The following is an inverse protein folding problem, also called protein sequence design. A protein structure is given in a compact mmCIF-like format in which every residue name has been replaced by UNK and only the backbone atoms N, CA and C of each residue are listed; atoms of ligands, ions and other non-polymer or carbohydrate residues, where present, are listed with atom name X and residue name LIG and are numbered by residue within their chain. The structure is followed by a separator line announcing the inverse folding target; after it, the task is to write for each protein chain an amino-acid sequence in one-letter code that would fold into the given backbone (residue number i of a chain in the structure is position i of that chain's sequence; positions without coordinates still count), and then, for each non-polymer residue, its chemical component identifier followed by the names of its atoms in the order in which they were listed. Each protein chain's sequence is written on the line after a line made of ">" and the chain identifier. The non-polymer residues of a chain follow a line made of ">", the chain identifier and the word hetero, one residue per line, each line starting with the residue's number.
data_IF_357235609466
#
_entry.id   IF_357235609466
#
_cell.length_a   1.000
_cell.length_b   1.000
_cell.length_c   1.000
_cell.angle_alpha   90.00
_cell.angle_beta   90.00
_cell.angle_gamma   90.00
#
_symmetry.space_group_name_H-M   'P 1'
#
loop_
_entity.id
_entity.type
_entity.pdbx_description
1 polymer ?
#
# COMPACT_ATOMS: atom_id res chain seq x y z
N UNK A 1 -40.60 1.28 30.38
CA UNK A 1 -40.96 2.11 28.45
C UNK A 1 -39.72 2.11 27.98
N UNK A 2 -39.74 1.52 26.63
CA UNK A 2 -39.17 1.86 25.35
C UNK A 2 -37.81 1.60 25.53
N UNK A 3 -37.34 0.72 24.93
CA UNK A 3 -37.03 0.25 23.85
C UNK A 3 -36.11 0.79 22.74
N UNK A 4 -34.64 1.25 22.69
CA UNK A 4 -34.16 1.55 21.61
C UNK A 4 -33.43 0.76 21.23
N UNK A 5 -33.47 -0.52 20.61
CA UNK A 5 -32.44 -1.15 20.05
C UNK A 5 -32.17 -0.50 18.60
N UNK A 6 -31.21 0.02 18.21
CA UNK A 6 -30.39 0.07 16.60
C UNK A 6 -29.27 -0.23 16.89
N UNK A 7 -28.86 -1.09 15.42
CA UNK A 7 -27.27 -1.76 15.48
C UNK A 7 -26.53 -1.83 14.47
N UNK A 8 -25.34 -1.96 14.15
CA UNK A 8 -24.12 -2.33 13.47
C UNK A 8 -23.77 -1.29 12.82
N UNK A 9 -22.46 -0.58 13.18
CA UNK A 9 -21.60 -0.16 12.31
C UNK A 9 -20.38 -0.68 12.68
N UNK A 10 -19.93 -1.97 11.74
CA UNK A 10 -18.52 -2.71 11.73
C UNK A 10 -18.36 -2.06 10.30
N UNK A 11 -17.61 -0.62 10.30
CA UNK A 11 -16.97 -0.33 8.96
C UNK A 11 -15.55 -0.28 9.13
N UNK A 12 -14.68 -1.90 8.88
CA UNK A 12 -13.62 -1.45 8.73
C UNK A 12 -13.33 -0.82 7.72
N UNK A 13 -12.94 0.58 7.91
CA UNK A 13 -11.54 1.16 7.23
C UNK A 13 -11.25 1.79 7.95
N UNK A 14 -9.93 0.70 8.52
CA UNK A 14 -8.44 1.28 8.22
C UNK A 14 -7.69 1.57 6.65
N UNK A 15 -8.66 3.02 6.36
CA UNK A 15 -8.00 3.61 5.85
C UNK A 15 -6.91 4.55 6.20
N UNK A 16 -5.89 3.50 6.57
CA UNK A 16 -4.58 4.33 6.79
C UNK A 16 -4.28 5.24 5.81
N UNK A 17 -4.80 6.59 5.59
CA UNK A 17 -4.37 7.73 5.11
C UNK A 17 -3.26 8.03 5.55
N UNK A 18 -2.06 7.36 5.75
CA UNK A 18 -0.82 7.75 6.16
C UNK A 18 -0.40 8.47 4.75
N UNK A 19 -0.78 9.59 4.70
CA UNK A 19 -0.12 10.61 3.61
C UNK A 19 0.54 11.67 5.25
N UNK A 20 1.59 10.81 5.38
CA UNK A 20 2.56 12.13 5.85
C UNK A 20 3.53 12.39 4.82
N UNK A 21 2.91 13.87 4.38
CA UNK A 21 4.22 15.09 3.59
C UNK A 21 5.21 15.37 4.84
N UNK A 22 6.55 14.23 4.83
CA UNK A 22 7.46 14.92 4.95
C UNK A 22 9.21 14.20 4.14
N UNK A 23 9.57 14.64 3.01
CA UNK A 23 10.68 14.37 2.69
C UNK A 23 10.66 12.99 1.92
N UNK A 24 11.42 12.82 0.57
CA UNK A 24 11.56 11.83 -0.05
C UNK A 24 11.10 10.49 -0.08
N UNK A 25 10.36 10.19 0.56
CA UNK A 25 9.78 8.73 0.37
C UNK A 25 8.43 8.79 -0.43
N UNK A 26 8.23 8.32 -2.15
CA UNK A 26 7.45 8.21 -2.87
C UNK A 26 6.85 6.64 -2.78
N UNK A 27 5.48 6.66 -2.33
CA UNK A 27 4.66 5.82 -2.96
C UNK A 27 3.50 5.76 -3.41
N UNK A 28 3.38 4.14 -4.18
CA UNK A 28 2.38 3.59 -4.58
C UNK A 28 1.48 2.41 -4.41
N UNK A 29 0.54 2.25 -5.07
CA UNK A 29 -0.09 0.86 -4.88
C UNK A 29 0.16 0.04 -5.83
N UNK A 30 0.20 -1.15 -5.71
CA UNK A 30 0.30 -2.23 -6.67
C UNK A 30 -0.79 -3.64 -6.78
N UNK A 31 -1.22 -3.70 -7.61
CA UNK A 31 -1.71 -4.77 -7.57
C UNK A 31 -1.68 -6.34 -8.77
N UNK A 32 -2.30 -7.11 -8.67
CA UNK A 32 -2.39 -8.66 -9.92
C UNK A 32 -3.48 -9.34 -9.51
N UNK A 33 -3.56 -9.80 -10.39
CA UNK A 33 -4.38 -11.14 -10.22
C UNK A 33 -4.43 -12.38 -9.31
N UNK A 34 -2.89 -12.30 -9.02
CA UNK A 34 -2.11 -13.15 -8.13
C UNK A 34 -2.15 -12.93 -6.60
N UNK A 35 -2.08 -11.37 -6.50
CA UNK A 35 -1.70 -10.54 -5.16
C UNK A 35 -2.73 -9.81 -5.16
N UNK A 36 -3.53 -9.41 -3.52
CA UNK A 36 -4.27 -8.52 -3.36
C UNK A 36 -3.72 -7.01 -3.72
N UNK A 37 -3.91 -5.72 -3.04
CA UNK A 37 -3.62 -4.38 -3.11
C UNK A 37 -2.31 -4.12 -2.24
N UNK A 38 -1.27 -3.59 -2.53
CA UNK A 38 -0.07 -3.58 -1.83
C UNK A 38 0.43 -2.82 -2.00
N UNK A 39 1.12 -1.69 -0.95
CA UNK A 39 1.76 -0.50 -0.78
C UNK A 39 3.63 -0.63 -1.11
N UNK A 40 3.61 0.04 -2.46
CA UNK A 40 5.25 0.10 -2.84
C UNK A 40 5.95 1.41 -2.34
N UNK A 41 6.62 1.49 -2.10
CA UNK A 41 7.40 2.70 -1.61
C UNK A 41 8.78 2.62 -2.19
N UNK A 42 9.31 3.58 -2.50
CA UNK A 42 10.82 4.24 -2.86
C UNK A 42 11.44 4.85 -1.44
N UNK A 43 12.35 4.22 -0.49
CA UNK A 43 13.03 4.24 0.57
C UNK A 43 14.01 5.60 0.51
N UNK A 44 14.17 6.68 1.36
CA UNK A 44 15.46 7.35 1.40
C UNK A 44 16.54 6.66 0.87
N UNK A 45 17.05 5.51 1.19
CA UNK A 45 17.83 4.84 0.85
C UNK A 45 17.79 4.12 -0.80
N UNK A 46 16.88 4.61 -1.34
CA UNK A 46 16.56 4.06 -2.81
C UNK A 46 16.00 2.92 -3.06
N UNK A 47 16.01 2.05 -2.02
CA UNK A 47 15.59 0.51 -1.86
C UNK A 47 13.78 0.78 -2.29
N UNK A 48 12.95 -0.50 -2.57
CA UNK A 48 11.54 -0.47 -2.47
C UNK A 48 11.57 -0.92 -1.14
N UNK A 49 10.71 -0.64 -0.48
CA UNK A 49 9.76 -1.30 0.32
C UNK A 49 8.26 -1.71 0.07
N UNK A 50 7.76 -2.76 0.49
CA UNK A 50 6.79 -3.13 0.52
C UNK A 50 5.92 -3.23 1.23
N UNK A 51 4.90 -2.62 1.69
CA UNK A 51 3.72 -2.45 3.03
C UNK A 51 4.45 -1.80 3.99
N UNK A 52 5.85 -1.09 4.21
CA UNK A 52 6.56 -0.56 5.05
C UNK A 52 8.17 -1.55 5.17
N UNK A 53 7.67 -2.46 4.65
CA UNK A 53 9.17 -3.37 4.88
C UNK A 53 10.14 -3.69 3.69
N UNK A 54 11.35 -2.79 3.92
CA UNK A 54 12.19 -2.56 2.92
C UNK A 54 13.25 -3.74 2.09
N UNK A 55 13.03 -3.94 1.23
CA UNK A 55 13.23 -5.42 0.38
C UNK A 55 14.38 -5.76 0.68
N UNK A 56 15.68 -4.60 0.31
CA UNK A 56 17.35 -4.54 0.18
C UNK A 56 17.46 -4.24 -1.20
N UNK A 57 16.43 -4.64 -2.35
CA UNK A 57 16.32 -4.25 -3.51
C UNK A 57 15.96 -2.91 -4.31
N UNK A 58 17.05 -2.23 -5.06
CA UNK A 58 16.49 -0.61 -5.70
C UNK A 58 14.81 -1.09 -5.88
N UNK A 59 14.64 0.33 -5.71
CA UNK A 59 13.03 0.37 -5.99
C UNK A 59 12.78 0.46 -7.56
N UNK A 60 13.47 0.87 -8.56
CA UNK A 60 13.33 0.54 -10.09
C UNK A 60 13.17 -0.94 -10.33
N UNK A 61 13.86 -1.28 -10.25
CA UNK A 61 14.42 -2.91 -10.16
C UNK A 61 13.43 -3.59 -9.58
N UNK A 62 12.68 -3.68 -8.02
CA UNK A 62 11.87 -4.02 -7.80
C UNK A 62 10.44 -4.11 -8.68
N UNK A 63 10.49 -2.77 -9.48
CA UNK A 63 8.98 -2.41 -9.35
C UNK A 63 9.26 -2.74 -10.95
N UNK A 64 9.85 -2.88 -11.68
CA UNK A 64 10.28 -3.70 -13.27
C UNK A 64 9.45 -4.42 -13.00
N UNK A 65 10.48 -5.31 -12.25
CA UNK A 65 9.71 -7.16 -12.04
C UNK A 65 8.41 -7.38 -11.56
N UNK A 66 8.02 -6.60 -10.63
CA UNK A 66 6.32 -6.41 -10.68
C UNK A 66 5.78 -6.48 -11.80
N UNK A 67 6.15 -5.35 -13.02
CA UNK A 67 5.25 -5.10 -13.83
C UNK A 67 5.54 -6.32 -14.88
N UNK A 68 6.54 -6.67 -15.29
CA UNK A 68 7.16 -7.78 -15.52
C UNK A 68 6.39 -9.24 -15.29
N UNK A 69 6.18 -9.12 -14.21
CA UNK A 69 4.98 -10.25 -13.64
C UNK A 69 3.63 -10.34 -13.48
N UNK A 70 3.39 -8.68 -14.30
CA UNK A 70 1.83 -8.44 -14.27
C UNK A 70 1.28 -8.00 -13.46
N UNK A 71 2.12 -7.16 -12.44
CA UNK A 71 1.27 -6.00 -11.87
C UNK A 71 1.25 -5.28 -12.05
N UNK A 72 0.08 -4.34 -11.64
CA UNK A 72 -0.48 -2.86 -11.99
C UNK A 72 0.03 -2.04 -10.93
N UNK A 73 0.93 -1.05 -11.30
CA UNK A 73 1.38 -0.23 -10.62
C UNK A 73 1.22 0.93 -10.37
N UNK A 74 0.62 1.71 -9.87
CA UNK A 74 0.31 3.71 -9.96
C UNK A 74 -1.46 3.60 -10.56
N UNK A 75 -2.36 3.70 -10.43
CA UNK A 75 -3.50 3.62 -10.78
C UNK A 75 -3.68 5.15 -11.55
#
# INVERSE_FOLDING_TARGET
>A
MKQFQIPLLICSAMLLLSCGDDDERTCQFCSSDQTPEFQLCREPNGNASVNGEDTGTNYEIYLDGLVEAGASCGG
#
